data_IF_408534640486
#
_entry.id   IF_408534640486
#
_cell.length_a   1.000
_cell.length_b   1.000
_cell.length_c   1.000
_cell.angle_alpha   90.00
_cell.angle_beta   90.00
_cell.angle_gamma   90.00
#
_symmetry.space_group_name_H-M   'P 1'
#
loop_
_entity.id
_entity.type
_entity.pdbx_description
1 polymer ?
#
# COMPACT_ATOMS: atom_id res chain seq x y z
N UNK A 1 -21.43 -2.63 70.26
CA UNK A 1 -21.12 -1.51 69.52
C UNK A 1 -20.12 -1.28 68.58
N UNK A 2 -18.58 -1.86 69.46
CA UNK A 2 -17.71 -1.84 69.17
C UNK A 2 -17.25 -2.56 67.92
N UNK A 3 -17.57 -3.94 67.95
CA UNK A 3 -17.24 -5.01 67.16
C UNK A 3 -18.36 -5.01 65.99
N UNK A 4 -19.34 -4.25 66.21
CA UNK A 4 -20.46 -3.83 64.75
C UNK A 4 -19.94 -2.46 63.89
N UNK A 5 -19.18 -1.78 64.79
CA UNK A 5 -18.40 -0.69 63.83
C UNK A 5 -17.02 -1.48 63.16
N UNK A 6 -16.56 -2.20 63.65
CA UNK A 6 -15.31 -2.92 63.18
C UNK A 6 -15.41 -3.58 61.66
N UNK A 7 -16.59 -4.66 61.96
CA UNK A 7 -17.10 -5.01 60.77
C UNK A 7 -17.70 -4.20 59.62
N UNK A 8 -18.16 -3.20 59.80
CA UNK A 8 -18.78 -2.39 58.95
C UNK A 8 -17.34 -1.82 58.04
N UNK A 9 -16.70 -1.28 59.02
CA UNK A 9 -14.89 -0.54 57.98
C UNK A 9 -14.77 -1.99 57.63
N UNK A 10 -14.55 -3.28 57.84
CA UNK A 10 -13.64 -4.32 57.53
C UNK A 10 -14.62 -5.00 55.55
N UNK A 11 -15.93 -4.67 55.95
CA UNK A 11 -17.04 -4.55 55.10
C UNK A 11 -16.91 -3.46 54.12
N UNK A 12 -16.51 -2.13 54.22
CA UNK A 12 -16.42 -1.25 53.07
C UNK A 12 -14.99 -1.12 52.46
N UNK A 13 -14.33 -1.41 53.57
CA UNK A 13 -12.30 -1.74 52.53
C UNK A 13 -12.67 -3.05 51.60
N UNK A 14 -13.47 -3.97 51.94
CA UNK A 14 -13.28 -4.99 50.92
C UNK A 14 -14.23 -4.56 49.51
N UNK A 15 -15.03 -3.79 50.03
CA UNK A 15 -16.07 -3.24 48.91
C UNK A 15 -14.89 -2.18 47.90
N UNK A 16 -14.73 -1.27 48.64
CA UNK A 16 -13.13 -0.72 48.05
C UNK A 16 -12.24 -1.29 47.19
N UNK A 17 -11.67 -2.03 47.80
CA UNK A 17 -10.75 -2.85 47.07
C UNK A 17 -11.39 -3.66 46.23
N UNK A 18 -12.40 -4.08 46.10
CA UNK A 18 -13.04 -5.06 44.87
C UNK A 18 -13.24 -3.41 43.67
N UNK A 19 -14.12 -2.59 44.23
CA UNK A 19 -14.00 -1.57 42.98
C UNK A 19 -12.41 -1.01 42.51
N UNK A 20 -11.60 -1.10 43.12
CA UNK A 20 -10.26 -0.83 42.38
C UNK A 20 -9.56 -2.24 41.64
N UNK A 21 -9.86 -3.31 42.40
CA UNK A 21 -9.81 -4.49 41.09
C UNK A 21 -10.08 -4.92 40.00
N UNK A 22 -11.23 -4.14 39.73
CA UNK A 22 -12.14 -3.90 39.04
C UNK A 22 -12.13 -2.45 37.85
N UNK A 23 -11.08 -2.19 37.86
CA UNK A 23 -10.85 -1.00 37.11
C UNK A 23 -10.15 -1.63 35.75
N UNK A 24 -11.40 -2.45 34.70
CA UNK A 24 -11.33 -2.64 33.56
C UNK A 24 -10.26 -1.37 32.88
N UNK A 25 -9.12 -1.72 32.70
CA UNK A 25 -8.51 -0.36 31.62
C UNK A 25 -9.42 -0.86 29.93
N UNK A 26 -10.24 0.29 29.81
CA UNK A 26 -11.11 0.31 28.76
C UNK A 26 -10.28 0.82 27.89
N UNK A 27 -9.78 0.06 27.17
CA UNK A 27 -8.80 0.02 25.61
C UNK A 27 -9.09 2.01 24.82
N UNK A 28 -8.13 2.67 25.12
CA UNK A 28 -7.85 3.93 24.71
C UNK A 28 -8.37 3.79 23.22
N UNK A 29 -9.38 4.50 22.69
CA UNK A 29 -10.26 4.80 21.34
C UNK A 29 -9.29 4.11 20.43
N UNK A 30 -8.06 4.47 20.74
CA UNK A 30 -6.72 4.42 19.26
C UNK A 30 -7.05 2.70 19.60
N UNK A 31 -6.58 2.45 20.29
CA UNK A 31 -6.05 0.32 20.82
C UNK A 31 -7.62 0.00 19.78
N UNK A 32 -8.81 0.87 20.26
CA UNK A 32 -9.94 -0.30 19.49
C UNK A 32 -9.87 -0.52 17.82
N UNK A 33 -9.36 0.73 17.21
CA UNK A 33 -9.21 0.97 15.74
C UNK A 33 -8.05 0.27 15.09
N UNK A 34 -7.14 0.44 16.06
CA UNK A 34 -5.93 -0.96 15.72
C UNK A 34 -6.65 -2.59 15.53
N UNK A 35 -6.92 -2.61 16.90
CA UNK A 35 -7.26 -4.20 17.00
C UNK A 35 -8.44 -4.73 16.04
N UNK A 36 -9.48 -3.67 15.71
CA UNK A 36 -9.99 -3.93 14.48
C UNK A 36 -9.63 -3.72 13.12
N UNK A 37 -8.53 -2.87 12.61
CA UNK A 37 -7.48 -3.20 11.82
C UNK A 37 -6.89 -4.97 11.38
N UNK A 38 -6.14 -4.58 12.53
CA UNK A 38 -5.90 -6.07 13.09
C UNK A 38 -6.68 -7.33 12.54
N UNK A 39 -7.71 -7.21 13.22
CA UNK A 39 -8.73 -8.72 13.24
C UNK A 39 -9.48 -8.48 11.54
N UNK A 40 -9.17 -8.02 11.20
CA UNK A 40 -9.47 -7.29 9.33
C UNK A 40 -8.71 -8.21 8.73
N UNK A 41 -7.12 -7.78 8.96
CA UNK A 41 -6.46 -8.89 8.00
C UNK A 41 -6.11 -10.50 8.30
N UNK A 42 -6.47 -10.51 9.82
CA UNK A 42 -6.49 -12.21 9.94
C UNK A 42 -7.69 -12.64 9.28
N UNK A 43 -8.87 -11.89 9.24
CA UNK A 43 -10.00 -12.25 8.51
C UNK A 43 -9.33 -12.49 7.59
N UNK A 44 -8.20 -11.78 6.54
CA UNK A 44 -8.19 -11.93 5.31
C UNK A 44 -7.25 -13.42 5.09
N UNK A 45 -6.31 -13.54 6.39
CA UNK A 45 -5.27 -14.36 5.87
C UNK A 45 -5.96 -15.99 6.57
N UNK A 46 -6.48 -16.05 7.12
CA UNK A 46 -7.84 -16.77 6.94
C UNK A 46 -8.55 -17.55 5.84
N UNK A 47 -8.86 -16.21 5.27
CA UNK A 47 -10.16 -16.56 3.86
C UNK A 47 -11.07 -16.23 3.99
N UNK A 48 -11.78 -15.91 5.27
CA UNK A 48 -12.74 -15.00 5.29
C UNK A 48 -13.48 -13.96 4.82
N UNK A 49 -12.15 -13.33 4.51
CA UNK A 49 -12.39 -12.07 3.60
C UNK A 49 -11.50 -12.17 2.32
N UNK A 50 -11.74 -11.83 1.25
CA UNK A 50 -10.97 -12.04 -0.27
C UNK A 50 -9.51 -11.42 0.32
N UNK A 51 -8.50 -11.64 0.01
CA UNK A 51 -7.02 -11.28 -0.10
C UNK A 51 -7.33 -10.13 -1.39
N UNK A 52 -6.96 -8.73 -0.43
CA UNK A 52 -6.49 -7.24 -1.26
C UNK A 52 -5.84 -6.50 -0.36
N UNK A 53 -4.57 -6.51 -1.37
CA UNK A 53 -3.58 -5.42 -1.05
C UNK A 53 -4.05 -3.97 -0.27
N UNK A 54 -5.00 -3.30 -1.13
CA UNK A 54 -5.35 -1.94 -1.29
C UNK A 54 -6.53 -2.51 0.35
N UNK A 55 -6.87 -2.89 0.25
CA UNK A 55 -8.22 -2.84 1.51
C UNK A 55 -7.27 -3.41 3.12
N UNK A 56 -6.29 -3.87 3.09
CA UNK A 56 -5.17 -4.15 3.82
C UNK A 56 -4.54 -2.84 4.46
N UNK A 57 -4.09 -1.97 3.21
CA UNK A 57 -3.56 -0.74 3.66
C UNK A 57 -4.63 0.39 4.10
N UNK A 58 -5.75 0.23 3.03
CA UNK A 58 -6.78 1.05 3.91
C UNK A 58 -7.47 1.15 5.40
N UNK A 59 -7.43 -0.18 5.73
CA UNK A 59 -7.20 -0.60 7.26
C UNK A 59 -6.36 -0.45 8.25
N UNK A 60 -5.47 -0.55 7.64
CA UNK A 60 -3.93 -0.38 8.57
C UNK A 60 -3.88 1.37 8.61
N UNK A 61 -4.11 2.55 7.35
CA UNK A 61 -3.72 3.83 7.40
C UNK A 61 -4.98 3.95 8.18
N UNK A 62 -6.47 3.79 8.14
CA UNK A 62 -7.55 4.32 8.29
C UNK A 62 -7.90 4.40 10.15
N UNK A 63 -7.14 3.29 10.85
CA UNK A 63 -7.41 3.23 12.04
C UNK A 63 -6.15 3.70 12.98
N UNK A 64 -5.01 4.46 12.22
CA UNK A 64 -4.01 5.68 12.33
C UNK A 64 -4.97 6.80 12.37
N UNK A 65 -5.84 6.98 11.66
CA UNK A 65 -6.68 8.54 11.52
C UNK A 65 -8.10 8.14 12.32
N UNK A 66 -7.99 7.06 13.54
CA UNK A 66 -9.84 7.16 13.90
C UNK A 66 -10.56 6.76 13.26
N UNK A 67 -10.32 5.69 12.13
CA UNK A 67 -11.22 5.81 11.24
C UNK A 67 -12.43 7.01 10.80
N UNK A 68 -11.69 8.03 10.51
CA UNK A 68 -12.22 9.04 9.81
C UNK A 68 -11.89 9.72 8.86
N UNK A 69 -10.93 8.81 8.33
CA UNK A 69 -10.82 8.87 6.45
C UNK A 69 -12.19 8.44 5.72
N UNK A 70 -12.83 9.51 4.96
CA UNK A 70 -13.90 9.44 3.80
C UNK A 70 -12.88 8.43 2.65
N UNK A 71 -13.56 7.01 2.76
CA UNK A 71 -12.97 5.63 2.10
C UNK A 71 -13.52 6.24 0.85
N UNK A 72 -14.75 6.68 -0.02
CA UNK A 72 -15.06 7.15 -0.97
C UNK A 72 -14.64 8.11 -1.52
N UNK A 73 -14.03 8.80 -1.25
CA UNK A 73 -13.07 9.98 -1.90
C UNK A 73 -12.06 9.46 -1.85
N UNK A 74 -11.10 8.51 -0.89
CA UNK A 74 -10.19 8.12 -1.05
C UNK A 74 -9.94 7.06 -2.55
N UNK A 75 -11.42 6.33 -2.77
CA UNK A 75 -11.60 5.57 -3.80
C UNK A 75 -11.09 6.38 -5.11
N UNK A 76 -12.35 7.05 -5.10
CA UNK A 76 -12.51 8.28 -5.98
C UNK A 76 -11.02 8.92 -6.41
N UNK A 77 -10.38 9.28 -5.20
CA UNK A 77 -8.69 9.62 -5.75
C UNK A 77 -8.21 9.04 -6.49
N UNK A 78 -7.95 7.85 -6.19
CA UNK A 78 -7.40 6.50 -6.84
C UNK A 78 -8.13 6.17 -8.72
N UNK A 79 -9.19 6.36 -8.55
CA UNK A 79 -10.10 6.01 -9.67
C UNK A 79 -9.35 6.91 -10.75
N UNK A 80 -9.32 8.50 -10.25
CA UNK A 80 -8.90 9.33 -10.76
C UNK A 80 -7.43 9.72 -11.61
N UNK A 81 -6.86 8.87 -10.96
CA UNK A 81 -5.03 8.56 -11.07
C UNK A 81 -4.77 7.13 -12.44
N UNK A 82 -5.85 6.32 -11.98
CA UNK A 82 -5.89 4.51 -12.39
C UNK A 82 -6.37 5.38 -13.93
N UNK A 83 -7.47 6.02 -14.18
CA UNK A 83 -8.00 6.70 -15.65
C UNK A 83 -7.04 7.33 -16.50
N UNK A 84 -6.32 8.20 -15.78
CA UNK A 84 -4.83 8.84 -15.86
C UNK A 84 -3.69 7.87 -16.72
N UNK A 85 -3.51 6.87 -15.52
CA UNK A 85 -2.84 5.75 -16.16
C UNK A 85 -3.54 4.88 -17.06
N UNK A 86 -4.61 4.79 -17.11
CA UNK A 86 -5.06 4.13 -18.49
C UNK A 86 -5.06 4.26 -19.86
N UNK A 87 -5.02 6.41 -19.86
CA UNK A 87 -4.73 6.82 -20.87
C UNK A 87 -3.35 6.79 -21.61
N UNK A 88 -2.22 6.52 -20.13
CA UNK A 88 -1.07 6.60 -21.17
C UNK A 88 -0.85 4.91 -21.59
N UNK A 89 -1.70 3.73 -21.04
CA UNK A 89 -1.56 2.21 -21.57
C UNK A 89 -2.20 2.54 -23.25
N UNK A 90 -3.19 2.96 -23.28
CA UNK A 90 -4.06 3.55 -24.49
C UNK A 90 -2.90 3.82 -25.25
N UNK A 91 -2.49 5.40 -24.92
CA UNK A 91 -1.68 6.29 -26.44
C UNK A 91 -0.44 5.36 -26.75
N UNK A 92 0.16 5.02 -26.04
CA UNK A 92 1.34 3.88 -26.00
C UNK A 92 1.86 1.94 -26.25
N UNK A 93 -0.01 1.66 -26.36
CA UNK A 93 -0.09 0.66 -27.14
C UNK A 93 0.15 0.35 -28.51
N UNK A 94 1.07 -0.30 -28.48
CA UNK A 94 1.63 -0.36 -30.19
C UNK A 94 1.70 -1.75 -30.51
N UNK A 95 0.62 -2.96 -30.91
CA UNK A 95 1.51 -4.13 -31.54
C UNK A 95 1.70 -4.77 -32.73
N UNK A 96 2.04 -3.14 -33.23
CA UNK A 96 2.79 -3.41 -34.59
C UNK A 96 4.14 -3.19 -34.76
N UNK A 97 4.58 -3.19 -33.50
CA UNK A 97 6.09 -3.26 -32.97
C UNK A 97 6.35 -4.14 -32.06
N UNK A 98 5.44 -5.14 -31.76
CA UNK A 98 5.91 -6.88 -31.09
C UNK A 98 5.86 -8.02 -31.85
N UNK A 99 6.74 -8.66 -31.56
CA UNK A 99 6.43 -10.29 -32.28
C UNK A 99 5.96 -11.25 -31.06
N UNK A 100 4.57 -11.66 -31.56
CA UNK A 100 3.91 -12.23 -30.94
C UNK A 100 3.46 -14.02 -31.66
N UNK A 101 4.11 -13.88 -32.43
CA UNK A 101 4.41 -15.29 -32.76
C UNK A 101 4.40 -16.57 -31.66
N UNK A 102 3.74 -17.98 -31.70
CA UNK A 102 3.74 -18.31 -31.47
C UNK A 102 5.40 -19.57 -31.32
N UNK A 103 6.09 -19.75 -29.85
CA UNK A 103 6.94 -20.34 -29.82
C UNK A 103 6.75 -21.44 -29.31
N UNK A 104 7.42 -22.68 -28.92
CA UNK A 104 7.71 -23.35 -28.41
C UNK A 104 7.40 -23.30 -27.13
N UNK A 105 7.77 -23.01 -26.20
CA UNK A 105 7.80 -22.35 -24.39
C UNK A 105 6.36 -21.34 -24.30
N UNK A 106 6.20 -20.64 -25.69
CA UNK A 106 4.60 -19.34 -25.63
C UNK A 106 3.84 -19.81 -26.50
N UNK A 107 2.69 -19.35 -25.75
CA UNK A 107 1.75 -19.32 -26.95
C UNK A 107 1.41 -17.70 -27.21
N UNK A 108 0.31 -17.41 -28.48
CA UNK A 108 0.32 -15.50 -28.88
C UNK A 108 0.18 -14.94 -27.56
N UNK A 109 -1.47 -15.71 -26.59
CA UNK A 109 -1.58 -14.79 -26.05
C UNK A 109 -0.79 -14.28 -24.59
N UNK A 110 -0.27 -15.49 -24.34
CA UNK A 110 1.15 -15.32 -23.16
C UNK A 110 1.58 -14.03 -23.64
N UNK A 111 2.70 -13.93 -24.59
CA UNK A 111 2.99 -13.06 -25.11
C UNK A 111 2.47 -11.81 -24.98
N UNK A 112 1.25 -11.51 -25.97
CA UNK A 112 0.27 -10.44 -25.32
C UNK A 112 -0.05 -10.03 -24.17
N UNK A 113 -0.31 -11.00 -23.64
CA UNK A 113 -0.36 -10.94 -22.03
C UNK A 113 0.95 -10.42 -20.98
N UNK A 114 2.22 -10.49 -21.73
CA UNK A 114 3.15 -10.59 -21.07
C UNK A 114 3.57 -8.86 -21.26
N UNK A 115 3.33 -8.91 -22.75
CA UNK A 115 3.21 -7.06 -23.47
C UNK A 115 2.25 -6.25 -22.61
N UNK A 116 1.01 -6.81 -22.17
CA UNK A 116 0.26 -5.59 -21.60
C UNK A 116 0.35 -5.47 -20.24
N UNK A 117 1.10 -6.76 -19.80
CA UNK A 117 1.64 -6.47 -18.09
C UNK A 117 2.77 -5.60 -18.03
N UNK A 118 3.33 -6.02 -18.61
CA UNK A 118 4.73 -4.92 -19.17
C UNK A 118 4.89 -3.34 -19.23
N UNK A 119 3.33 -3.08 -20.27
CA UNK A 119 3.04 -1.33 -20.33
C UNK A 119 2.19 -1.03 -19.29
N UNK A 120 1.28 -1.62 -19.10
CA UNK A 120 0.94 -1.54 -17.92
C UNK A 120 2.08 -1.15 -16.68
N UNK A 121 2.89 -1.85 -16.30
CA UNK A 121 3.82 -1.45 -15.17
C UNK A 121 4.60 -0.17 -15.58
N UNK A 122 4.94 0.13 -16.59
CA UNK A 122 5.53 0.93 -17.14
C UNK A 122 4.76 2.47 -17.16
N UNK A 123 3.49 2.24 -17.48
CA UNK A 123 2.85 3.50 -17.36
C UNK A 123 2.53 3.53 -15.89
N UNK A 124 2.72 2.84 -14.79
CA UNK A 124 2.21 3.07 -13.50
C UNK A 124 3.22 3.81 -12.93
N UNK A 125 4.50 3.09 -13.45
CA UNK A 125 6.03 3.84 -13.35
C UNK A 125 6.45 5.08 -14.05
N UNK A 126 5.75 5.22 -15.21
CA UNK A 126 6.30 6.73 -15.58
C UNK A 126 4.96 7.74 -15.31
N UNK A 127 3.72 7.27 -14.44
CA UNK A 127 3.04 8.72 -14.02
C UNK A 127 2.77 9.12 -12.69
N UNK A 128 4.29 8.01 -11.87
CA UNK A 128 4.00 8.17 -10.33
C UNK A 128 5.53 8.85 -10.72
N UNK A 129 6.30 8.79 -11.37
CA UNK A 129 8.48 9.31 -11.39
C UNK A 129 8.38 10.37 -12.44
N UNK A 130 7.45 10.69 -12.99
CA UNK A 130 7.72 11.54 -14.32
C UNK A 130 6.35 12.55 -14.58
N UNK A 131 6.46 13.61 -14.90
CA UNK A 131 5.76 14.70 -15.04
C UNK A 131 4.46 14.41 -16.56
N UNK A 132 3.45 14.34 -16.17
CA UNK A 132 2.37 13.86 -17.41
C UNK A 132 1.69 14.67 -17.39
N UNK A 133 1.57 14.77 -19.29
CA UNK A 133 0.38 15.87 -19.50
C UNK A 133 -0.49 15.21 -20.44
N UNK A 134 -1.64 15.85 -20.43
CA UNK A 134 -2.95 15.20 -20.28
C UNK A 134 -3.64 16.28 -21.09
N UNK A 135 -4.53 15.72 -22.52
CA UNK A 135 -5.22 16.87 -23.02
C UNK A 135 -6.62 16.54 -22.79
N UNK A 136 -7.65 17.64 -22.17
CA UNK A 136 -8.96 17.27 -21.80
C UNK A 136 -9.50 18.80 -22.60
N UNK A 137 -10.76 18.33 -23.01
CA UNK A 137 -11.80 19.54 -23.66
C UNK A 137 -11.00 21.38 -23.75
N UNK A 138 -9.81 20.91 -24.84
CA UNK A 138 -9.13 22.18 -25.22
C UNK A 138 -8.12 22.84 -24.27
N UNK A 139 -8.16 21.99 -23.13
CA UNK A 139 -7.13 22.24 -21.86
C UNK A 139 -5.92 21.21 -21.46
N UNK A 140 -4.73 21.66 -21.23
CA UNK A 140 -3.27 20.64 -20.91
C UNK A 140 -3.67 20.64 -19.55
N UNK A 141 -3.81 19.68 -19.21
CA UNK A 141 -3.70 19.41 -17.36
C UNK A 141 -2.11 18.46 -17.17
N UNK A 142 -1.73 18.87 -16.18
CA UNK A 142 0.20 18.54 -15.52
C UNK A 142 -0.41 17.58 -14.51
N UNK A 143 0.10 16.55 -14.56
CA UNK A 143 0.15 15.94 -13.05
C UNK A 143 1.53 15.26 -13.22
N UNK A 144 2.41 16.48 -11.97
CA UNK A 144 3.43 15.98 -11.56
C UNK A 144 3.96 14.90 -10.68
N UNK A 145 4.97 14.34 -10.79
CA UNK A 145 5.55 13.25 -10.31
C UNK A 145 4.98 13.43 -8.46
N UNK A 146 5.01 12.00 -7.81
CA UNK A 146 5.32 11.87 -6.38
C UNK A 146 6.56 11.90 -6.32
N UNK A 147 7.01 12.50 -5.29
CA UNK A 147 8.16 12.61 -4.23
C UNK A 147 8.89 11.68 -3.27
N UNK A 148 9.78 11.72 -3.43
CA UNK A 148 10.39 10.99 -1.69
C UNK A 148 10.78 11.65 -0.35
N UNK A 149 10.03 11.43 0.50
CA UNK A 149 10.48 12.36 1.73
C UNK A 149 11.75 12.01 2.14
N UNK A 150 12.76 13.11 1.85
CA UNK A 150 13.87 12.80 2.31
C UNK A 150 14.54 13.35 3.63
N UNK A 151 13.29 14.08 4.34
CA UNK A 151 13.28 14.64 5.68
C UNK A 151 13.13 13.72 7.12
N UNK A 152 11.92 12.27 6.49
CA UNK A 152 11.34 11.43 7.82
C UNK A 152 11.52 10.13 6.37
N UNK A 153 12.41 9.42 6.08
CA UNK A 153 12.77 8.78 5.57
C UNK A 153 12.27 7.02 6.31
N UNK A 154 12.35 7.01 7.36
CA UNK A 154 11.93 6.00 8.07
C UNK A 154 10.59 6.40 8.55
N UNK A 155 9.91 6.95 8.68
CA UNK A 155 8.36 7.92 9.19
C UNK A 155 8.49 7.60 10.96
N UNK A 156 9.59 7.57 10.61
CA UNK A 156 9.91 7.44 12.70
C UNK A 156 9.48 9.00 13.55
N UNK A 157 8.90 10.04 12.55
CA UNK A 157 8.62 11.50 13.35
C UNK A 157 7.13 11.55 12.36
N UNK A 158 7.15 11.27 11.72
CA UNK A 158 5.69 11.19 11.46
C UNK A 158 5.14 10.09 10.59
N UNK A 159 4.25 8.77 10.85
CA UNK A 159 4.16 8.13 10.02
C UNK A 159 3.00 8.40 9.23
N UNK A 160 2.60 9.03 8.94
CA UNK A 160 2.16 9.69 7.74
C UNK A 160 2.44 9.77 6.68
N UNK A 161 3.97 9.83 7.09
CA UNK A 161 5.14 9.76 5.50
C UNK A 161 4.94 8.62 5.17
N UNK A 162 4.55 7.53 5.89
CA UNK A 162 4.44 5.95 5.49
C UNK A 162 3.07 5.72 4.93
N UNK A 163 1.93 6.93 4.57
CA UNK A 163 0.74 5.95 4.24
C UNK A 163 0.22 6.76 2.29
N UNK A 164 -0.40 6.20 1.88
CA UNK A 164 -1.05 6.12 0.52
C UNK A 164 -1.88 7.09 0.76
N UNK A 165 -2.72 7.34 2.22
CA UNK A 165 -3.54 9.14 2.00
C UNK A 165 -2.58 9.71 1.77
N UNK A 166 -2.21 10.00 2.59
CA UNK A 166 -1.21 11.80 2.97
C UNK A 166 -0.81 11.77 1.34
N UNK A 167 0.05 10.05 0.86
CA UNK A 167 0.94 10.50 -0.33
C UNK A 167 0.03 11.15 -1.45
N UNK A 168 -0.88 10.61 -1.42
CA UNK A 168 -2.07 11.46 -2.56
C UNK A 168 -2.36 12.55 -2.28
N UNK A 169 -2.49 13.12 -0.96
CA UNK A 169 -2.86 14.77 -1.19
C UNK A 169 -2.02 14.97 -1.37
N UNK A 170 -0.56 15.07 -0.98
CA UNK A 170 0.97 15.85 -0.77
C UNK A 170 1.54 15.72 -2.00
N UNK A 171 1.93 14.47 -2.61
CA UNK A 171 2.23 13.90 -3.60
C UNK A 171 3.64 13.92 -2.88
N UNK A 172 3.79 13.76 -1.69
CA UNK A 172 5.28 13.56 -0.42
C UNK A 172 5.02 12.21 0.28
N UNK A 173 5.97 11.10 0.18
CA UNK A 173 6.16 10.21 0.80
C UNK A 173 7.06 9.41 0.84
N UNK A 174 7.66 8.30 1.97
CA UNK A 174 8.97 7.20 1.82
C UNK A 174 8.39 6.14 1.09
N UNK A 175 9.41 5.26 1.15
CA UNK A 175 9.31 4.30 0.13
C UNK A 175 7.89 3.01 0.23
N UNK A 176 7.94 2.95 1.91
CA UNK A 176 6.54 2.46 1.63
C UNK A 176 5.11 2.69 1.04
N UNK A 177 5.00 3.96 0.98
CA UNK A 177 3.80 4.79 1.31
C UNK A 177 3.79 5.11 -0.90
N UNK A 178 5.19 5.15 -1.35
CA UNK A 178 5.58 4.92 -3.24
C UNK A 178 5.07 3.57 -3.53
N UNK A 179 5.94 2.84 -2.97
CA UNK A 179 5.56 0.96 -3.60
C UNK A 179 4.33 0.88 -3.03
N UNK A 180 3.71 1.14 -2.31
CA UNK A 180 1.67 0.67 -1.58
C UNK A 180 1.43 1.28 -2.76
N UNK A 181 1.40 2.71 -3.35
CA UNK A 181 0.82 3.33 -4.17
C UNK A 181 1.07 2.40 -5.62
N UNK A 182 2.29 2.30 -5.81
CA UNK A 182 2.38 1.57 -7.25
C UNK A 182 1.14 0.14 -6.87
N UNK A 183 1.71 -0.89 -5.70
CA UNK A 183 1.19 -2.10 -5.60
C UNK A 183 -0.55 -2.18 -5.72
N UNK A 184 -0.88 -1.32 -5.19
CA UNK A 184 -2.46 -0.66 -5.13
C UNK A 184 -2.61 -0.70 -7.08
N UNK A 185 -2.15 0.20 -7.64
CA UNK A 185 -2.32 0.49 -8.66
C UNK A 185 -1.85 -0.86 -9.96
N UNK A 186 -0.82 -1.64 -9.82
CA UNK A 186 -0.85 -2.73 -9.49
C UNK A 186 -1.79 -3.89 -10.26
N UNK A 187 -2.45 -3.82 -9.15
CA UNK A 187 -3.83 -4.58 -8.84
C UNK A 187 -4.71 -4.23 -9.53
N UNK A 188 -5.12 -3.47 -9.14
CA UNK A 188 -6.22 -2.93 -10.27
C UNK A 188 -6.18 -2.99 -11.72
N UNK A 189 -5.13 -2.87 -12.21
CA UNK A 189 -4.66 -2.88 -13.54
C UNK A 189 -4.36 -4.67 -13.79
N UNK A 190 -4.10 -5.57 -12.70
CA UNK A 190 -3.83 -6.85 -13.20
C UNK A 190 -2.32 -7.19 -13.86
N UNK A 191 -1.48 -6.50 -13.32
CA UNK A 191 -0.23 -5.73 -14.37
C UNK A 191 0.47 -6.73 -13.44
N UNK A 192 0.48 -7.35 -12.75
CA UNK A 192 1.30 -8.67 -11.65
C UNK A 192 2.72 -8.10 -11.27
N UNK A 193 2.68 -6.90 -10.55
CA UNK A 193 4.09 -6.12 -10.10
C UNK A 193 3.86 -7.05 -8.41
N UNK A 194 5.20 -7.52 -8.15
CA UNK A 194 5.75 -7.82 -6.47
C UNK A 194 6.04 -6.70 -5.92
N UNK A 195 5.63 -6.40 -4.42
CA UNK A 195 6.74 -5.88 -3.35
C UNK A 195 7.81 -6.80 -2.93
N UNK A 196 8.87 -6.67 -3.13
CA UNK A 196 10.04 -6.75 -2.33
C UNK A 196 10.80 -5.84 -1.38
N UNK A 197 11.59 -6.89 -0.53
CA UNK A 197 11.62 -5.90 0.78
C UNK A 197 13.42 -5.98 0.73
N UNK A 198 14.19 -5.04 1.41
CA UNK A 198 15.20 -4.71 2.04
C UNK A 198 15.65 -4.63 3.12
N UNK A 199 16.76 -4.57 4.19
CA UNK A 199 16.89 -4.16 4.95
C UNK A 199 16.54 -2.74 5.19
N UNK A 200 15.60 -2.20 6.07
CA UNK A 200 15.07 -0.69 6.22
C UNK A 200 14.39 -0.54 4.85
N UNK A 201 14.35 -1.26 3.98
CA UNK A 201 13.71 -1.00 2.40
C UNK A 201 12.64 -1.72 1.58
N UNK A 202 12.19 -0.96 1.14
CA UNK A 202 11.19 -1.79 -0.35
C UNK A 202 10.43 -1.22 -1.14
N UNK A 203 10.71 -2.30 -2.29
CA UNK A 203 10.45 -1.75 -3.90
C UNK A 203 9.84 -2.77 -4.56
N UNK A 204 9.89 -2.68 -6.17
CA UNK A 204 8.91 -2.69 -7.01
C UNK A 204 9.39 -3.92 -7.74
N UNK A 205 8.93 -4.96 -7.73
CA UNK A 205 9.52 -6.04 -8.83
C UNK A 205 8.85 -6.30 -9.59
N UNK A 206 8.29 -6.05 -11.14
CA UNK A 206 7.93 -6.93 -12.56
C UNK A 206 8.84 -7.05 -13.33
N UNK A 207 8.40 -8.46 -14.05
CA UNK A 207 8.56 -8.59 -15.63
C UNK A 207 8.40 -7.74 -16.57
N UNK A 208 9.35 -7.33 -18.00
CA UNK A 208 9.18 -6.88 -18.99
C UNK A 208 8.12 -7.76 -19.86
N UNK A 209 8.26 -7.33 -21.12
CA UNK A 209 7.58 -8.44 -22.35
C UNK A 209 8.19 -9.38 -22.51
N UNK A 210 9.34 -10.24 -22.41
CA UNK A 210 10.16 -11.21 -22.24
C UNK A 210 10.08 -11.77 -21.06
N UNK A 211 9.82 -11.52 -20.16
CA UNK A 211 9.59 -12.17 -18.63
C UNK A 211 10.15 -12.17 -17.80
N UNK A 212 11.34 -11.48 -18.12
CA UNK A 212 12.36 -11.05 -17.26
C UNK A 212 11.71 -9.85 -16.42
N UNK A 213 12.21 -11.03 -14.88
CA UNK A 213 12.07 -9.41 -13.58
C UNK A 213 13.06 -8.25 -13.35
N UNK A 214 12.30 -7.19 -13.27
CA UNK A 214 13.73 -6.27 -12.94
C UNK A 214 13.24 -5.33 -11.88
N UNK A 215 13.78 -4.80 -11.02
CA UNK A 215 14.10 -3.91 -9.85
C UNK A 215 13.25 -2.85 -9.88
N UNK A 216 12.17 -1.92 -9.56
CA UNK A 216 12.19 -0.32 -9.64
C UNK A 216 12.10 0.04 -8.27
N UNK A 217 12.94 1.26 -8.93
CA UNK A 217 12.66 2.14 -7.27
C UNK A 217 12.24 3.30 -7.80
N UNK A 218 11.15 3.94 -7.14
CA UNK A 218 10.39 4.44 -6.79
C UNK A 218 11.01 5.90 -6.44
N UNK A 219 11.70 5.90 -5.28
CA UNK A 219 12.09 7.39 -5.25
C UNK A 219 13.46 7.79 -5.85
N UNK A 220 14.12 7.34 -6.24
CA UNK A 220 15.31 8.16 -7.24
C UNK A 220 14.97 7.91 -8.65
N UNK A 221 13.80 7.36 -9.04
CA UNK A 221 13.53 7.02 -10.26
C UNK A 221 15.07 6.52 -11.00
N UNK A 222 16.01 5.47 -10.36
CA UNK A 222 16.39 4.24 -10.81
C UNK A 222 15.99 3.76 -11.37
N UNK A 223 16.52 3.58 -12.40
CA UNK A 223 16.22 2.80 -14.09
C UNK A 223 16.31 1.08 -13.93
N UNK A 224 15.05 0.28 -13.97
CA UNK A 224 15.25 -0.98 -13.99
C UNK A 224 16.39 -2.12 -13.98
N UNK A 225 16.92 -1.93 -12.54
CA UNK A 225 18.08 -2.80 -12.86
C UNK A 225 17.93 -4.25 -12.46
N UNK A 226 18.86 -4.93 -13.02
CA UNK A 226 18.81 -7.00 -12.50
C UNK A 226 19.87 -6.61 -11.58
N UNK A 227 19.60 -5.62 -10.49
CA UNK A 227 20.44 -5.81 -9.35
C UNK A 227 19.67 -7.09 -8.18
N UNK A 228 20.84 -7.90 -8.38
CA UNK A 228 20.71 -9.01 -7.69
C UNK A 228 20.97 -8.91 -5.99
N UNK A 229 19.88 -9.07 -5.11
CA UNK A 229 20.39 -9.22 -3.77
C UNK A 229 19.62 -10.33 -3.72
N UNK A 230 21.17 -10.94 -3.30
CA UNK A 230 20.79 -12.40 -3.14
C UNK A 230 21.10 -12.20 -1.46
N UNK A 231 20.13 -12.24 -1.13
CA UNK A 231 20.11 -12.64 0.25
C UNK A 231 20.05 -14.25 0.90
N UNK A 232 21.45 -14.94 1.09
CA UNK A 232 21.60 -16.16 1.38
C UNK A 232 20.76 -16.56 2.99
N UNK A 233 19.26 -17.30 2.11
CA UNK A 233 18.56 -17.71 3.06
C UNK A 233 18.79 -18.79 3.41
N UNK A 234 19.98 -19.09 4.36
CA UNK A 234 20.71 -20.13 5.28
C UNK A 234 20.45 -19.71 6.23
N UNK A 235 19.54 -19.72 7.04
CA UNK A 235 19.23 -19.97 8.35
C UNK A 235 19.22 -21.18 9.22
N UNK A 236 19.85 -20.98 9.97
CA UNK A 236 20.76 -22.78 10.58
C UNK A 236 18.79 -22.96 11.61
#
# INVERSE_FOLDING_TARGET
MKTAKLLLTFVIVQLLAVQYAFSTDTPSQEKVHFYAAKQKLIDMLEGRIPLSYEKAISFIENAYWDNKVNLDFFNYSLDFHLQNIQKLIDVNRDYSKQNFKRTLLETEEQKIAKFERALANWAIFSYMTDTTIFVGQDKLFYSPPFSYSTNDPLGTVDWSNTQVFNLLDTKKGNCFALVSLFKIFSERLNSKANICTAPGHIYIRHADHKGIFHNVELATRAFPGTGSMETLTYTT
#
